data_IF_914032362975
#
_entry.id   IF_914032362975
#
_cell.length_a   1.000
_cell.length_b   1.000
_cell.length_c   1.000
_cell.angle_alpha   90.00
_cell.angle_beta   90.00
_cell.angle_gamma   90.00
#
_symmetry.space_group_name_H-M   'P 1'
#
loop_
_entity.id
_entity.type
_entity.pdbx_description
1 polymer ?
#
# COMPACT_ATOMS: atom_id res chain seq x y z
N UNK A 1 -24.32 -49.65 21.74
CA UNK A 1 -23.71 -48.43 22.42
C UNK A 1 -23.59 -47.74 21.26
N UNK A 2 -24.85 -46.93 19.95
CA UNK A 2 -24.35 -46.12 18.94
C UNK A 2 -23.33 -44.83 19.96
N UNK A 3 -22.40 -44.00 19.32
CA UNK A 3 -21.75 -42.93 20.07
C UNK A 3 -22.23 -42.37 18.78
N UNK A 4 -23.26 -41.36 19.14
CA UNK A 4 -23.49 -39.97 17.92
C UNK A 4 -22.26 -38.63 18.52
N UNK A 5 -21.69 -38.73 17.60
CA UNK A 5 -20.54 -37.59 16.96
C UNK A 5 -21.81 -36.60 16.70
N UNK A 6 -21.87 -35.61 17.85
CA UNK A 6 -21.86 -34.07 17.39
C UNK A 6 -21.14 -33.02 16.92
N UNK A 7 -21.28 -33.16 15.59
CA UNK A 7 -20.20 -32.05 14.69
C UNK A 7 -21.07 -30.83 15.00
N UNK A 8 -20.32 -30.13 16.08
CA UNK A 8 -20.28 -28.53 15.91
C UNK A 8 -19.70 -27.81 14.75
N UNK A 9 -21.05 -27.56 13.70
CA UNK A 9 -20.43 -26.57 12.42
C UNK A 9 -20.62 -25.46 13.25
N UNK A 10 -19.27 -24.65 13.65
CA UNK A 10 -19.70 -23.27 14.18
C UNK A 10 -19.61 -22.92 12.41
N UNK A 11 -20.58 -21.66 12.56
CA UNK A 11 -20.72 -20.92 11.55
C UNK A 11 -19.67 -19.66 11.78
N UNK A 12 -18.78 -20.28 10.50
CA UNK A 12 -17.40 -18.66 10.45
C UNK A 12 -18.21 -17.75 10.22
N UNK A 13 -18.66 -16.66 10.84
CA UNK A 13 -19.00 -15.74 10.26
C UNK A 13 -17.93 -14.50 9.66
N UNK A 14 -17.41 -14.21 8.61
CA UNK A 14 -16.55 -13.59 8.33
C UNK A 14 -17.11 -11.78 8.31
N UNK A 15 -16.63 -11.43 9.43
CA UNK A 15 -17.31 -10.19 9.76
C UNK A 15 -16.55 -8.95 8.18
N UNK A 16 -17.52 -7.96 8.02
CA UNK A 16 -17.08 -7.39 7.01
C UNK A 16 -18.10 -5.99 7.55
N UNK A 17 -17.20 -4.90 7.90
CA UNK A 17 -15.88 -4.66 7.57
C UNK A 17 -14.65 -5.17 8.92
N UNK A 18 -13.63 -5.56 8.12
CA UNK A 18 -13.02 -6.25 9.05
C UNK A 18 -12.23 -5.43 10.49
N UNK A 19 -12.15 -3.78 10.11
CA UNK A 19 -11.78 -2.79 11.21
C UNK A 19 -13.23 -2.13 10.97
N UNK A 20 -13.73 -1.89 12.49
CA UNK A 20 -14.77 -1.24 12.93
C UNK A 20 -14.93 -0.15 13.91
N UNK A 21 -13.78 0.03 14.42
CA UNK A 21 -13.27 1.22 15.24
C UNK A 21 -12.73 2.28 14.90
N UNK A 22 -12.40 2.61 13.73
CA UNK A 22 -11.37 3.58 12.91
C UNK A 22 -12.27 3.67 11.69
N UNK A 23 -11.64 4.98 10.91
CA UNK A 23 -11.87 5.18 9.43
C UNK A 23 -10.18 4.79 8.74
N UNK A 24 -10.47 3.69 7.62
CA UNK A 24 -9.44 3.29 7.18
C UNK A 24 -9.59 3.42 5.79
N UNK A 25 -8.62 3.55 4.70
CA UNK A 25 -8.50 3.35 2.93
C UNK A 25 -7.32 2.68 2.59
N UNK A 26 -7.81 2.32 1.00
CA UNK A 26 -6.50 2.00 0.33
C UNK A 26 -5.83 1.17 0.75
N UNK A 27 -6.00 -0.67 1.58
CA UNK A 27 -4.75 -0.83 2.44
C UNK A 27 -4.16 -1.50 0.87
N UNK A 28 -2.84 -1.91 1.57
CA UNK A 28 -2.15 -3.27 0.78
C UNK A 28 -2.35 -4.50 1.73
N UNK A 29 -2.54 -5.58 1.02
CA UNK A 29 -2.88 -7.01 2.01
C UNK A 29 -1.39 -7.66 1.22
N UNK A 30 -0.97 -8.29 2.55
CA UNK A 30 0.17 -9.30 2.19
C UNK A 30 0.23 -10.76 3.04
N UNK A 31 0.82 -11.89 2.93
CA UNK A 31 1.24 -12.96 4.09
C UNK A 31 2.66 -12.66 4.16
N UNK A 32 2.69 -12.22 5.70
CA UNK A 32 4.01 -12.73 5.91
C UNK A 32 3.82 -13.85 6.89
N UNK A 33 5.23 -14.88 6.96
CA UNK A 33 5.35 -15.79 7.54
C UNK A 33 3.91 -16.76 8.38
N UNK A 34 3.15 -17.04 6.89
CA UNK A 34 1.91 -17.33 7.08
C UNK A 34 0.86 -17.08 7.69
N UNK A 35 0.76 -15.11 8.01
CA UNK A 35 -0.34 -14.55 8.60
C UNK A 35 -0.83 -13.55 7.67
N UNK A 36 -1.71 -13.41 7.35
CA UNK A 36 -2.30 -11.91 6.64
C UNK A 36 -1.56 -10.72 7.38
N UNK A 37 -1.47 -9.96 6.52
CA UNK A 37 -1.22 -8.57 6.88
C UNK A 37 -1.84 -7.67 6.17
N UNK A 38 -2.82 -6.58 6.82
CA UNK A 38 -3.57 -5.25 6.35
C UNK A 38 -2.72 -3.82 6.93
N UNK A 39 -2.45 -3.09 5.76
CA UNK A 39 -1.70 -1.91 6.04
C UNK A 39 -2.66 -0.75 5.27
N UNK A 40 -3.59 -0.16 5.85
CA UNK A 40 -4.30 0.61 5.52
C UNK A 40 -3.90 2.24 5.75
N UNK A 41 -3.81 3.07 4.83
CA UNK A 41 -3.94 4.01 6.33
C UNK A 41 -5.30 4.49 6.96
N UNK A 42 -4.57 5.28 7.86
CA UNK A 42 -6.14 5.61 9.06
C UNK A 42 -6.29 7.19 8.11
N UNK A 43 -7.65 7.38 8.28
CA UNK A 43 -8.73 8.75 7.96
C UNK A 43 -8.93 9.33 8.89
N UNK A 44 -8.57 10.39 9.30
CA UNK A 44 -9.19 11.13 10.53
C UNK A 44 -9.89 12.49 10.14
N UNK A 45 -10.80 13.11 11.22
CA UNK A 45 -11.49 14.48 11.18
C UNK A 45 -10.52 15.42 10.68
N UNK A 46 -10.94 15.78 9.77
CA UNK A 46 -9.04 16.99 9.49
C UNK A 46 -9.34 17.72 10.73
N UNK A 47 -8.26 18.71 11.13
CA UNK A 47 -7.78 19.35 12.67
C UNK A 47 -7.42 20.42 11.60
N UNK A 48 -7.69 20.78 10.09
CA UNK A 48 -7.40 21.45 9.50
C UNK A 48 -8.43 22.69 8.38
N UNK A 49 -8.73 23.62 8.54
CA UNK A 49 -10.12 23.79 7.20
C UNK A 49 -10.23 23.27 6.25
N UNK A 50 -8.06 23.28 5.44
CA UNK A 50 -8.36 23.46 3.77
C UNK A 50 -8.94 21.87 3.64
N UNK A 51 -9.10 20.70 4.29
CA UNK A 51 -9.14 19.34 3.99
C UNK A 51 -10.31 19.03 4.92
N UNK A 52 -11.12 19.86 5.52
CA UNK A 52 -12.23 19.62 6.37
C UNK A 52 -13.65 18.77 5.65
N UNK A 53 -13.44 19.08 3.53
CA UNK A 53 -14.21 18.32 2.84
C UNK A 53 -12.97 16.94 2.01
N UNK A 54 -11.75 17.13 2.56
CA UNK A 54 -11.30 16.42 1.70
C UNK A 54 -10.59 14.72 2.59
N UNK A 55 -9.67 14.03 1.65
CA UNK A 55 -8.89 12.82 2.91
C UNK A 55 -7.85 13.34 3.36
N UNK A 56 -8.03 13.16 4.84
CA UNK A 56 -6.94 13.22 5.94
C UNK A 56 -6.29 12.28 6.59
N UNK A 57 -4.98 11.82 6.67
CA UNK A 57 -4.56 10.75 6.64
C UNK A 57 -3.13 11.13 7.56
N UNK A 58 -3.01 10.86 8.54
CA UNK A 58 -1.98 11.24 9.39
C UNK A 58 -0.64 10.37 9.90
N UNK A 59 -1.70 9.12 9.32
CA UNK A 59 -0.61 7.61 9.71
C UNK A 59 -1.17 6.49 8.99
N UNK A 60 -0.38 4.98 9.63
CA UNK A 60 -0.76 4.05 8.82
C UNK A 60 -0.53 2.74 10.54
N UNK A 61 -1.75 2.41 9.99
CA UNK A 61 -1.86 1.22 11.12
C UNK A 61 -1.35 -0.64 10.56
N UNK A 62 -1.16 -1.00 11.28
CA UNK A 62 -1.44 -2.62 10.18
C UNK A 62 -2.30 -3.39 11.47
N UNK A 63 -3.08 -4.32 10.11
CA UNK A 63 -3.29 -5.33 11.22
C UNK A 63 -3.08 -6.79 10.75
N UNK A 64 -3.61 -7.77 11.59
CA UNK A 64 -2.58 -8.73 11.23
C UNK A 64 -4.00 -9.94 11.90
N UNK A 65 -4.07 -11.48 10.82
CA UNK A 65 -5.17 -12.39 11.21
C UNK A 65 -4.51 -13.58 10.80
N UNK A 66 -4.40 -14.76 11.16
CA UNK A 66 -3.98 -16.42 11.25
C UNK A 66 -5.18 -16.78 10.66
N UNK A 67 -6.36 -16.42 10.07
CA UNK A 67 -7.72 -16.96 10.51
C UNK A 67 -8.58 -15.92 9.37
N UNK A 68 -8.23 -15.00 8.78
CA UNK A 68 -8.99 -13.90 8.11
C UNK A 68 -10.44 -13.53 9.35
N UNK A 69 -10.30 -14.06 10.48
CA UNK A 69 -12.05 -13.70 11.31
C UNK A 69 -11.17 -12.60 12.22
N UNK A 70 -10.15 -13.04 13.05
CA UNK A 70 -9.95 -12.62 14.22
C UNK A 70 -8.70 -11.68 13.73
N UNK A 71 -8.48 -10.53 14.03
CA UNK A 71 -7.95 -9.20 13.83
C UNK A 71 -7.33 -8.83 14.92
N UNK A 72 -5.78 -8.65 14.96
CA UNK A 72 -5.09 -7.52 15.85
C UNK A 72 -4.88 -6.39 15.18
N UNK A 73 -4.97 -5.50 15.87
CA UNK A 73 -4.25 -4.23 15.98
C UNK A 73 -2.95 -4.16 16.25
N UNK A 74 -1.85 -3.60 15.75
CA UNK A 74 -0.94 -3.18 16.06
C UNK A 74 -0.42 -1.95 16.09
N UNK A 75 -1.05 -1.13 15.69
CA UNK A 75 -1.36 0.45 16.45
C UNK A 75 -0.78 1.02 15.02
N UNK A 76 -0.25 2.67 15.44
CA UNK A 76 0.70 3.16 14.30
C UNK A 76 1.75 2.83 14.36
N UNK A 77 2.39 2.25 12.98
CA UNK A 77 3.29 1.86 12.48
C UNK A 77 4.37 3.16 12.01
N UNK A 78 3.95 3.78 11.21
CA UNK A 78 4.19 5.22 10.67
C UNK A 78 3.71 6.29 10.76
N UNK A 79 3.99 7.53 11.27
CA UNK A 79 3.11 8.66 11.14
C UNK A 79 3.73 9.68 10.97
N UNK A 80 3.49 10.84 10.03
CA UNK A 80 4.11 12.01 9.35
C UNK A 80 4.73 12.84 10.02
N UNK A 81 4.38 12.81 11.68
CA UNK A 81 5.18 13.80 12.47
C UNK A 81 7.07 12.96 12.48
N UNK A 82 6.58 11.37 11.85
CA UNK A 82 8.09 11.34 12.83
C UNK A 82 8.81 11.01 11.05
N UNK A 83 8.41 11.76 9.90
CA UNK A 83 8.87 11.74 8.55
C UNK A 83 9.79 12.88 8.11
N UNK A 84 11.00 12.78 8.31
CA UNK A 84 11.86 14.03 7.91
C UNK A 84 11.14 14.99 6.84
N UNK A 85 11.15 14.50 5.85
CA UNK A 85 10.58 15.34 4.39
C UNK A 85 8.74 15.56 4.84
N UNK A 86 8.61 15.08 5.14
CA UNK A 86 6.55 15.37 4.94
C UNK A 86 6.48 16.28 6.03
N UNK A 87 5.76 17.43 4.93
CA UNK A 87 4.83 18.26 5.47
C UNK A 87 3.80 18.13 6.34
N UNK A 88 4.38 19.32 7.29
CA UNK A 88 3.64 18.77 8.88
C UNK A 88 1.95 19.02 9.05
N UNK A 89 1.47 19.91 7.89
CA UNK A 89 0.16 19.71 7.63
C UNK A 89 -0.33 19.25 6.48
N UNK A 90 0.52 18.72 5.77
CA UNK A 90 -0.20 17.88 4.47
C UNK A 90 -1.37 16.65 4.03
N UNK A 91 -1.20 16.21 5.65
CA UNK A 91 -2.60 14.63 6.20
C UNK A 91 -2.57 14.24 5.05
N UNK A 92 -1.54 14.01 4.25
CA UNK A 92 -1.32 13.07 2.75
C UNK A 92 -0.29 11.77 2.88
N UNK A 93 -0.52 10.79 3.88
CA UNK A 93 -0.30 9.74 4.05
C UNK A 93 -0.90 8.72 3.55
N UNK A 94 -1.37 8.42 2.24
CA UNK A 94 -2.26 7.95 1.79
C UNK A 94 -1.32 6.43 0.99
N UNK A 95 -2.71 5.88 -0.02
CA UNK A 95 -2.34 4.30 -0.09
C UNK A 95 -1.29 3.71 -0.50
N UNK A 96 -0.53 2.79 0.53
CA UNK A 96 0.65 2.57 0.76
C UNK A 96 1.02 0.83 0.70
N UNK A 97 2.65 0.72 0.36
CA UNK A 97 2.99 -0.67 0.01
C UNK A 97 3.99 -1.05 0.87
N UNK A 98 3.85 -2.86 1.15
CA UNK A 98 4.61 -3.62 2.02
C UNK A 98 5.36 -4.62 1.08
N UNK A 99 6.43 -4.70 1.12
CA UNK A 99 7.04 -6.12 0.68
C UNK A 99 8.21 -6.17 1.94
N UNK A 100 8.47 -8.05 1.60
CA UNK A 100 9.74 -8.15 2.22
C UNK A 100 11.00 -8.62 1.25
N UNK A 101 12.09 -7.84 1.35
CA UNK A 101 13.23 -8.94 0.73
C UNK A 101 14.75 -8.47 1.42
N UNK A 102 15.59 -9.81 1.64
CA UNK A 102 16.79 -9.55 2.51
C UNK A 102 16.46 -9.40 3.69
N UNK A 103 15.65 -9.87 4.21
CA UNK A 103 15.85 -10.20 5.87
C UNK A 103 14.79 -8.87 6.56
N UNK A 104 14.31 -7.78 5.60
CA UNK A 104 13.31 -6.90 6.00
C UNK A 104 12.22 -6.25 5.02
N UNK A 105 11.62 -5.48 6.19
CA UNK A 105 10.22 -5.07 5.30
C UNK A 105 10.60 -3.89 5.02
N UNK A 106 10.07 -3.35 4.09
CA UNK A 106 10.12 -2.05 3.21
C UNK A 106 8.30 -1.97 3.33
N UNK A 107 8.23 -0.38 3.69
CA UNK A 107 6.87 -0.06 3.30
C UNK A 107 7.28 1.45 2.87
N UNK A 108 6.61 1.17 1.50
CA UNK A 108 6.29 2.33 0.72
C UNK A 108 5.13 3.15 1.10
N UNK A 109 5.61 4.90 1.22
CA UNK A 109 3.84 5.40 1.13
C UNK A 109 4.52 6.33 0.23
N UNK A 110 3.27 7.00 -0.53
CA UNK A 110 3.10 8.48 -1.06
C UNK A 110 3.15 9.42 0.03
N UNK A 111 3.56 10.95 0.06
CA UNK A 111 2.87 12.34 1.08
C UNK A 111 3.63 13.52 0.13
N UNK A 112 3.08 14.23 1.16
CA UNK A 112 3.49 15.56 0.20
C UNK A 112 4.67 16.05 0.75
N UNK A 113 5.75 16.25 0.34
CA UNK A 113 7.30 16.85 0.82
C UNK A 113 7.09 17.98 1.06
N UNK A 114 8.06 18.73 2.16
CA UNK A 114 7.64 20.04 3.02
C UNK A 114 9.00 21.05 1.67
N UNK A 115 8.74 21.92 2.01
CA UNK A 115 9.32 23.15 1.21
C UNK A 115 8.59 23.86 -0.12
N UNK A 116 8.87 25.55 -0.03
CA UNK A 116 8.86 26.38 -1.11
C UNK A 116 8.36 25.78 -2.24
N UNK A 117 8.14 25.76 -2.98
CA UNK A 117 7.54 25.11 -4.15
C UNK A 117 7.24 23.92 -4.58
N UNK A 118 7.62 23.19 -3.77
CA UNK A 118 7.37 21.52 -4.25
C UNK A 118 5.68 21.36 -4.06
N UNK A 119 5.49 20.96 -5.03
CA UNK A 119 4.19 20.45 -5.26
C UNK A 119 3.65 18.82 -5.39
N UNK A 120 2.84 18.41 -5.18
CA UNK A 120 1.89 16.73 -5.62
C UNK A 120 2.89 16.03 -4.38
N UNK A 121 2.81 14.72 -4.65
CA UNK A 121 3.69 13.75 -3.77
C UNK A 121 4.79 13.51 -4.19
N UNK A 122 5.62 12.95 -3.56
CA UNK A 122 6.88 11.90 -3.71
C UNK A 122 6.69 10.28 -2.85
N UNK A 123 7.06 9.58 -3.20
CA UNK A 123 7.35 8.11 -2.75
C UNK A 123 8.47 8.12 -1.56
N UNK A 124 8.18 7.85 -0.45
CA UNK A 124 9.07 7.62 0.99
C UNK A 124 8.85 6.00 0.83
N UNK A 125 10.35 5.77 1.54
CA UNK A 125 10.48 4.29 2.29
C UNK A 125 10.56 4.62 3.88
N UNK A 126 10.21 3.78 4.63
CA UNK A 126 10.66 3.23 5.70
C UNK A 126 10.53 1.59 5.94
N UNK A 127 11.68 1.09 6.99
CA UNK A 127 12.30 0.12 6.85
C UNK A 127 12.11 -0.49 8.29
N UNK A 128 11.52 -2.02 8.50
CA UNK A 128 11.19 -2.54 10.01
C UNK A 128 11.89 -4.22 9.94
N UNK A 129 12.46 -4.94 10.76
CA UNK A 129 12.64 -5.85 11.20
C UNK A 129 11.14 -7.11 11.41
N UNK A 130 10.61 -6.14 11.20
CA UNK A 130 9.22 -7.15 11.31
C UNK A 130 8.16 -6.02 10.63
N UNK A 131 7.20 -7.42 10.13
CA UNK A 131 6.29 -6.90 9.28
C UNK A 131 4.83 -5.74 10.03
N UNK A 132 5.10 -5.99 10.88
CA UNK A 132 4.56 -4.70 12.35
C UNK A 132 5.19 -3.60 12.94
N UNK A 133 5.92 -3.77 12.73
CA UNK A 133 7.24 -2.51 12.76
C UNK A 133 8.10 -2.71 14.16
N UNK A 134 8.64 -1.35 14.17
CA UNK A 134 8.53 0.32 14.44
C UNK A 134 8.71 0.35 12.99
N UNK A 135 8.42 0.65 11.90
CA UNK A 135 8.83 1.58 10.83
C UNK A 135 10.31 2.68 11.03
N UNK A 136 11.26 2.43 10.68
CA UNK A 136 11.68 3.74 10.29
C UNK A 136 12.24 4.67 8.90
N UNK A 137 11.37 5.17 8.74
CA UNK A 137 11.87 6.17 7.77
C UNK A 137 13.04 6.88 7.42
N UNK A 138 13.17 6.70 6.06
CA UNK A 138 14.14 7.29 5.10
C UNK A 138 14.47 8.94 5.50
N UNK A 139 15.81 9.58 5.47
CA UNK A 139 15.38 10.85 5.27
C UNK A 139 15.06 11.74 4.40
N UNK A 140 15.02 11.52 3.32
CA UNK A 140 14.95 11.16 1.56
C UNK A 140 13.44 10.49 0.86
N UNK A 141 12.26 11.05 0.71
CA UNK A 141 11.79 10.28 -0.60
C UNK A 141 13.19 9.45 -1.83
N UNK A 142 12.05 8.59 -2.62
CA UNK A 142 12.95 8.15 -3.73
C UNK A 142 12.97 9.46 -4.67
N UNK A 143 14.31 9.43 -4.68
CA UNK A 143 14.47 10.46 -6.16
C UNK A 143 13.66 9.76 -7.54
N UNK A 144 13.50 10.45 -7.98
CA UNK A 144 12.86 10.54 -9.33
C UNK A 144 11.15 9.68 -8.83
N UNK A 145 10.73 9.18 -8.07
CA UNK A 145 9.55 8.51 -7.86
C UNK A 145 8.83 10.01 -7.15
N UNK A 146 8.01 10.39 -8.49
CA UNK A 146 6.78 11.60 -7.83
C UNK A 146 5.67 10.99 -7.81
N UNK A 147 4.68 10.56 -7.29
CA UNK A 147 3.21 10.15 -7.00
C UNK A 147 2.57 9.58 -5.64
N UNK A 148 1.43 8.60 -6.05
CA UNK A 148 1.12 7.89 -5.43
C UNK A 148 0.96 6.13 -5.79
N UNK A 149 0.22 5.71 -5.18
CA UNK A 149 -0.29 4.59 -5.21
C UNK A 149 1.11 3.30 -5.16
N UNK A 150 2.19 3.63 -4.75
CA UNK A 150 2.94 2.57 -4.55
C UNK A 150 2.79 1.15 -5.04
N UNK A 151 3.41 0.47 -5.67
CA UNK A 151 3.35 -1.10 -5.95
C UNK A 151 4.31 -1.34 -5.75
N UNK A 152 5.13 -2.86 -5.41
CA UNK A 152 6.33 -3.35 -5.68
C UNK A 152 5.83 -4.65 -5.79
N UNK A 153 6.49 -5.49 -6.95
CA UNK A 153 6.84 -6.99 -7.65
C UNK A 153 8.04 -6.81 -7.10
N UNK A 154 8.13 -7.92 -6.88
CA UNK A 154 9.60 -8.68 -6.75
C UNK A 154 9.42 -9.86 -7.10
N UNK A 155 9.95 -10.09 -8.43
CA UNK A 155 9.94 -11.09 -9.79
C UNK A 155 10.59 -12.18 -9.33
N UNK A 156 10.78 -13.37 -9.80
CA UNK A 156 11.03 -14.80 -9.66
C UNK A 156 12.73 -14.75 -9.80
N UNK A 157 13.36 -13.82 -10.49
CA UNK A 157 14.87 -13.48 -10.41
C UNK A 157 15.31 -12.52 -9.36
N UNK A 158 14.65 -12.26 -8.37
CA UNK A 158 14.47 -11.66 -7.51
C UNK A 158 14.76 -10.00 -7.53
N UNK A 159 14.82 -9.81 -8.92
CA UNK A 159 14.52 -8.29 -9.18
C UNK A 159 12.89 -7.50 -9.08
N UNK A 160 13.26 -6.48 -8.36
CA UNK A 160 11.88 -5.61 -7.66
C UNK A 160 11.77 -4.37 -8.56
N UNK A 161 10.73 -4.32 -9.08
CA UNK A 161 9.77 -3.02 -9.33
C UNK A 161 9.20 -2.22 -8.76
N UNK A 162 9.06 -1.28 -8.80
CA UNK A 162 8.18 -0.16 -8.49
C UNK A 162 7.29 0.75 -9.80
N UNK A 163 5.74 0.42 -8.99
CA UNK A 163 5.12 0.96 -10.24
C UNK A 163 4.43 2.13 -9.24
N UNK A 164 4.05 3.59 -9.91
CA UNK A 164 3.39 4.03 -9.01
C UNK A 164 2.51 4.93 -10.17
N UNK A 165 1.13 5.48 -9.72
CA UNK A 165 0.67 6.67 -10.15
C UNK A 165 0.79 7.91 -10.00
N UNK A 166 0.53 8.75 -11.18
CA UNK A 166 1.05 10.07 -11.34
C UNK A 166 0.27 11.22 -12.75
N UNK A 167 1.21 11.28 -13.81
CA UNK A 167 0.69 11.57 -14.87
C UNK A 167 0.37 10.57 -16.02
N UNK A 168 -0.31 9.13 -15.21
CA UNK A 168 -0.58 7.90 -16.03
C UNK A 168 -0.13 7.52 -14.78
N UNK A 169 1.00 6.03 -15.52
CA UNK A 169 1.55 5.21 -14.54
C UNK A 169 2.65 4.53 -15.50
N UNK A 170 3.61 4.77 -14.23
CA UNK A 170 5.46 4.96 -14.05
C UNK A 170 5.68 3.28 -13.52
N UNK A 171 6.49 3.12 -14.40
CA UNK A 171 7.72 1.88 -13.82
C UNK A 171 8.47 1.82 -13.55
N UNK A 172 9.95 1.55 -12.55
CA UNK A 172 10.99 1.59 -12.65
C UNK A 172 11.97 0.04 -12.13
N UNK A 173 12.80 -0.33 -12.13
CA UNK A 173 13.99 -0.85 -11.28
C UNK A 173 13.73 -0.14 -9.87
N UNK A 174 14.02 -1.28 -9.13
CA UNK A 174 15.11 -1.02 -7.88
C UNK A 174 16.15 -1.26 -7.87
N UNK A 175 17.01 -0.75 -6.97
CA UNK A 175 18.44 -1.51 -6.59
C UNK A 175 18.00 -2.32 -5.28
N UNK A 176 18.93 -3.22 -5.14
CA UNK A 176 18.89 -4.51 -4.16
C UNK A 176 18.55 -3.91 -3.07
N UNK A 177 18.91 -2.77 -2.67
CA UNK A 177 18.50 -1.90 -1.23
C UNK A 177 17.22 -1.36 -1.09
N UNK A 178 16.64 -1.60 -2.28
CA UNK A 178 14.89 -1.24 -2.67
C UNK A 178 14.69 0.04 -2.32
N UNK A 179 15.63 1.14 -2.08
CA UNK A 179 15.61 2.63 -1.79
C UNK A 179 15.61 3.67 -2.33
N UNK A 180 16.29 2.83 -3.85
CA UNK A 180 17.13 3.74 -5.17
C UNK A 180 16.21 3.10 -6.29
N UNK A 181 16.40 3.86 -7.41
CA UNK A 181 15.98 3.43 -8.70
C UNK A 181 17.04 2.80 -9.26
N UNK A 182 17.29 1.76 -10.05
CA UNK A 182 18.19 0.91 -10.72
C UNK A 182 18.13 1.46 -11.99
N UNK A 183 16.36 1.81 -12.54
CA UNK A 183 16.50 2.36 -14.09
C UNK A 183 16.30 3.71 -14.18
N UNK A 184 15.94 4.59 -15.20
CA UNK A 184 15.03 5.79 -15.78
C UNK A 184 13.91 5.03 -15.98
N UNK A 185 12.99 5.68 -15.12
CA UNK A 185 11.35 5.24 -14.89
C UNK A 185 10.83 5.39 -16.50
N UNK A 186 9.76 4.42 -16.57
CA UNK A 186 9.00 4.32 -18.16
C UNK A 186 7.71 4.50 -17.85
N UNK A 187 7.29 5.16 -18.62
CA UNK A 187 5.99 5.42 -18.26
C UNK A 187 4.85 4.18 -19.40
N UNK A 188 3.82 3.24 -18.55
CA UNK A 188 3.56 2.03 -19.08
C UNK A 188 2.61 2.97 -20.10
N UNK A 189 2.70 2.02 -21.53
CA UNK A 189 1.90 2.66 -22.26
C UNK A 189 0.16 1.87 -22.56
N UNK A 190 -0.70 2.22 -23.51
CA UNK A 190 -1.88 1.26 -23.60
C UNK A 190 -2.35 1.22 -22.87
N UNK A 191 -2.73 2.03 -21.68
CA UNK A 191 -3.73 2.25 -20.51
C UNK A 191 -4.81 2.43 -21.10
N UNK A 192 -5.95 1.96 -20.76
CA UNK A 192 -7.39 2.20 -21.26
C UNK A 192 -8.00 3.91 -21.23
N UNK A 193 -8.85 4.60 -21.67
CA UNK A 193 -9.21 5.85 -21.33
C UNK A 193 -10.42 5.15 -20.20
N UNK A 194 -9.85 6.64 -19.05
CA UNK A 194 -10.62 6.31 -17.94
C UNK A 194 -9.96 6.15 -16.82
N UNK A 195 -8.45 5.15 -17.26
CA UNK A 195 -7.55 4.92 -16.48
C UNK A 195 -7.38 5.78 -14.96
N UNK A 196 -7.25 5.64 -13.75
CA UNK A 196 -6.96 6.48 -12.74
C UNK A 196 -5.60 6.29 -11.96
N UNK A 197 -5.86 5.31 -11.32
CA UNK A 197 -4.60 5.40 -10.48
C UNK A 197 -4.58 4.17 -9.83
N UNK A 198 -3.94 3.43 -8.53
CA UNK A 198 -4.00 2.57 -7.91
C UNK A 198 -3.86 1.11 -8.40
N UNK A 199 -1.97 1.25 -8.83
CA UNK A 199 -1.75 -0.55 -9.44
C UNK A 199 -1.28 -1.15 -8.55
N UNK A 200 -1.64 -2.05 -8.98
CA UNK A 200 -1.60 -3.88 -8.18
C UNK A 200 -0.96 -4.81 -9.04
N UNK A 201 0.35 -5.27 -8.88
CA UNK A 201 1.26 -6.04 -9.84
C UNK A 201 1.44 -7.11 -9.12
N UNK A 202 0.69 -8.63 -9.23
CA UNK A 202 1.79 -9.70 -9.04
C UNK A 202 1.53 -10.62 -9.81
N UNK A 203 2.25 -12.04 -9.60
CA UNK A 203 2.19 -13.67 -9.87
C UNK A 203 1.42 -14.02 -9.47
N UNK A 204 1.00 -14.81 -10.16
CA UNK A 204 0.04 -16.24 -10.00
C UNK A 204 0.02 -17.35 -11.22
N UNK A 205 0.62 -18.37 -10.88
CA UNK A 205 0.99 -19.83 -11.69
C UNK A 205 1.42 -19.60 -13.02
N UNK A 206 2.40 -18.80 -12.81
CA UNK A 206 3.42 -18.24 -14.28
C UNK A 206 3.19 -16.94 -15.17
N UNK A 207 1.85 -16.48 -14.28
CA UNK A 207 0.90 -15.11 -15.18
C UNK A 207 1.48 -14.24 -14.31
N UNK A 208 1.66 -12.91 -14.84
CA UNK A 208 1.49 -11.52 -14.44
C UNK A 208 0.01 -11.00 -14.70
N UNK A 209 -0.14 -10.35 -13.56
CA UNK A 209 -1.27 -9.77 -13.30
C UNK A 209 -1.40 -8.29 -12.94
N UNK A 210 -1.70 -7.34 -13.38
CA UNK A 210 -1.73 -6.08 -13.15
C UNK A 210 -3.12 -5.50 -13.12
N UNK A 211 -3.71 -5.33 -12.12
CA UNK A 211 -5.10 -4.84 -11.51
C UNK A 211 -5.00 -3.21 -11.28
N UNK A 212 -6.22 -2.56 -11.43
CA UNK A 212 -5.99 -1.30 -11.41
C UNK A 212 -7.63 -1.11 -11.36
N UNK A 213 -8.01 0.13 -10.71
CA UNK A 213 -9.30 1.17 -11.10
C UNK A 213 -9.58 1.39 -12.31
N UNK A 214 -10.67 1.28 -13.28
CA UNK A 214 -11.09 2.02 -14.29
C UNK A 214 -12.04 2.20 -14.47
N UNK A 215 -12.74 3.75 -14.65
CA UNK A 215 -13.81 4.50 -15.07
C UNK A 215 -14.51 4.14 -16.52
N UNK A 216 -15.59 3.17 -16.45
CA UNK A 216 -15.88 2.93 -17.47
C UNK A 216 -17.66 3.36 -17.49
N UNK A 217 -18.25 4.30 -18.13
CA UNK A 217 -19.21 5.06 -18.72
C UNK A 217 -19.85 5.38 -17.12
N UNK A 218 -18.96 6.26 -16.39
CA UNK A 218 -19.21 7.15 -15.06
C UNK A 218 -18.74 6.16 -13.89
N UNK A 219 -18.61 4.79 -14.07
CA UNK A 219 -18.87 4.06 -13.09
C UNK A 219 -17.45 3.29 -12.86
N UNK A 220 -17.05 3.20 -11.80
CA UNK A 220 -15.40 2.68 -11.50
C UNK A 220 -15.59 1.58 -11.51
N UNK A 221 -14.61 0.77 -11.86
CA UNK A 221 -14.51 -1.21 -11.86
C UNK A 221 -13.34 -1.20 -11.47
N UNK A 222 -12.95 -2.84 -10.73
CA UNK A 222 -11.75 -3.04 -10.89
C UNK A 222 -11.69 -3.67 -12.08
N UNK A 223 -10.28 -3.33 -13.34
CA UNK A 223 -9.85 -4.15 -14.28
C UNK A 223 -8.87 -4.78 -14.00
N UNK A 224 -7.89 -5.69 -14.72
CA UNK A 224 -6.74 -6.34 -15.05
C UNK A 224 -6.15 -6.19 -16.66
N UNK A 225 -5.32 -6.45 -16.31
CA UNK A 225 -4.16 -6.90 -17.60
C UNK A 225 -3.53 -8.10 -17.40
N UNK A 226 -3.34 -9.16 -18.30
CA UNK A 226 -2.30 -10.32 -17.83
C UNK A 226 -1.16 -10.31 -18.91
N UNK A 227 -0.12 -10.70 -18.30
CA UNK A 227 1.07 -11.13 -19.47
C UNK A 227 1.72 -12.23 -18.87
N UNK A 228 2.97 -12.74 -19.50
CA UNK A 228 3.67 -14.09 -19.73
C UNK A 228 5.06 -13.61 -19.00
#
# INVERSE_FOLDING_TARGET
LLSAFLVIIGTLKAQNPIITDQFTADPTAKVFEGKMYVYPSHDIPSPIERLKEWFCMADYHVFSSDNLVDWTDHGVILSQENVPWVAPDSYSMWAPECVYKNGKYYFYFPSTPKGEGKRGFSIGVAIADKPYGPFTPQATPIEGVNGIDPCVLIDKDGQAYIYWSGRGMSVAKLKDNMLELASEPIQIQGLPEGFKEGPFAFERNGKYYFTFPWVKEKTEVLAYAMGD
#
